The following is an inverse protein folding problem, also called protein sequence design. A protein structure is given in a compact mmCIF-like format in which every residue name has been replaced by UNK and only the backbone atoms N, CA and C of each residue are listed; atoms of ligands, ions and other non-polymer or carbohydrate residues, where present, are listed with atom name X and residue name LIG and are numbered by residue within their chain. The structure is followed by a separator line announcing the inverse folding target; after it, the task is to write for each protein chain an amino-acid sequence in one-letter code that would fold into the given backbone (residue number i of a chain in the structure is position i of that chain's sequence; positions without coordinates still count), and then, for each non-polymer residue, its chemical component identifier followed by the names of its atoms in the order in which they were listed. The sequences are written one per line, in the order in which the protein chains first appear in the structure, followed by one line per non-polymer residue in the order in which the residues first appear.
data_IF_642148552983
#
_entry.id   IF_642148552983
#
_cell.length_a   1.000
_cell.length_b   1.000
_cell.length_c   1.000
_cell.angle_alpha   90.00
_cell.angle_beta   90.00
_cell.angle_gamma   90.00
#
_symmetry.space_group_name_H-M   'P 1'
#
loop_
_entity.id
_entity.type
_entity.pdbx_description
1 polymer ?
#
# COMPACT_ATOMS: atom_id res chain seq x y z
N UNK A 1 -50.95 37.95 64.75
CA UNK A 1 -49.39 37.04 64.92
C UNK A 1 -49.71 36.24 63.96
N UNK A 2 -49.25 36.41 62.47
CA UNK A 2 -49.55 35.87 61.11
C UNK A 2 -48.66 34.95 60.62
N UNK A 3 -49.17 33.77 60.59
CA UNK A 3 -48.17 32.40 59.88
C UNK A 3 -48.46 32.25 58.73
N UNK A 4 -47.00 32.59 57.73
CA UNK A 4 -47.35 32.33 56.30
C UNK A 4 -47.15 31.13 56.30
N UNK A 5 -47.45 29.81 55.62
CA UNK A 5 -47.51 28.54 55.11
C UNK A 5 -46.14 28.37 53.49
N UNK A 6 -45.26 28.67 53.63
CA UNK A 6 -44.62 28.10 52.51
C UNK A 6 -44.93 27.14 51.76
N UNK A 7 -45.28 26.80 50.36
CA UNK A 7 -45.26 25.71 49.75
C UNK A 7 -44.07 25.08 48.97
N UNK A 8 -43.54 23.98 49.19
CA UNK A 8 -42.26 23.95 48.21
C UNK A 8 -42.90 22.96 47.04
N UNK A 9 -42.60 23.59 45.74
CA UNK A 9 -42.75 22.89 44.16
C UNK A 9 -41.19 22.17 44.22
N UNK A 10 -41.78 21.01 43.86
CA UNK A 10 -40.95 20.17 43.80
C UNK A 10 -40.99 19.74 42.35
N UNK A 11 -39.70 20.70 41.19
CA UNK A 11 -39.34 20.43 40.15
C UNK A 11 -38.54 18.88 39.59
N UNK A 12 -39.49 18.13 38.84
CA UNK A 12 -38.66 16.77 38.48
C UNK A 12 -37.81 17.07 37.43
N UNK A 13 -36.38 17.09 37.43
CA UNK A 13 -35.87 17.12 35.96
C UNK A 13 -35.28 15.92 35.00
N UNK A 14 -36.44 15.83 34.14
CA UNK A 14 -35.96 14.94 32.89
C UNK A 14 -35.16 14.77 32.47
N UNK A 15 -33.35 13.79 33.15
CA UNK A 15 -32.60 13.23 31.88
C UNK A 15 -32.73 13.04 31.05
N UNK A 16 -32.58 13.43 29.98
CA UNK A 16 -32.45 12.81 28.46
C UNK A 16 -31.39 12.58 28.03
N UNK A 17 -31.20 10.93 28.09
CA UNK A 17 -30.05 10.21 27.76
C UNK A 17 -29.98 10.43 26.07
N UNK A 18 -29.24 11.20 25.78
CA UNK A 18 -28.73 10.82 24.10
C UNK A 18 -27.85 10.33 24.10
N UNK A 19 -28.13 8.36 23.39
CA UNK A 19 -27.44 7.85 22.92
C UNK A 19 -27.03 8.24 21.53
N UNK A 20 -25.30 8.51 22.13
CA UNK A 20 -24.43 9.45 20.80
C UNK A 20 -24.26 7.76 20.18
N UNK A 21 -24.81 7.19 19.10
CA UNK A 21 -24.00 5.77 18.47
C UNK A 21 -22.80 7.04 17.73
N UNK A 22 -21.96 6.31 18.24
CA UNK A 22 -20.40 7.03 17.92
C UNK A 22 -19.91 6.65 16.40
N UNK A 23 -20.04 7.23 15.41
CA UNK A 23 -19.67 6.70 14.05
C UNK A 23 -18.39 5.85 14.08
N UNK A 24 -18.59 5.18 13.53
CA UNK A 24 -17.27 4.23 13.34
C UNK A 24 -16.69 5.23 12.32
N UNK A 25 -15.24 5.45 12.00
CA UNK A 25 -15.12 6.09 10.90
C UNK A 25 -14.47 5.00 10.03
N UNK A 26 -14.49 4.87 8.87
CA UNK A 26 -14.56 4.21 7.87
C UNK A 26 -13.00 3.75 7.80
N UNK A 27 -12.69 2.73 7.64
CA UNK A 27 -11.46 1.93 7.87
C UNK A 27 -10.22 2.65 7.14
N UNK A 28 -9.00 2.95 7.67
CA UNK A 28 -7.78 3.53 6.97
C UNK A 28 -7.63 2.53 5.67
N UNK A 29 -6.58 2.88 5.01
CA UNK A 29 -6.13 1.71 3.39
C UNK A 29 -4.93 1.17 4.46
N UNK A 30 -4.85 1.48 5.35
CA UNK A 30 -3.32 0.60 6.04
C UNK A 30 -4.42 -0.53 7.02
N UNK A 31 -5.58 -0.33 7.57
CA UNK A 31 -6.22 -1.46 8.10
C UNK A 31 -6.88 -2.41 7.32
N UNK A 32 -6.75 -2.00 6.17
CA UNK A 32 -7.42 -2.72 4.84
C UNK A 32 -6.27 -3.53 4.75
N UNK A 33 -4.92 -3.23 4.08
CA UNK A 33 -3.73 -3.31 3.35
C UNK A 33 -2.85 -4.05 4.57
N UNK A 34 -1.81 -4.82 4.25
CA UNK A 34 -0.64 -5.25 4.84
C UNK A 34 0.72 -4.43 3.96
N UNK A 35 1.51 -3.92 4.68
CA UNK A 35 2.40 -3.59 4.09
C UNK A 35 4.05 -3.60 5.24
N UNK A 36 4.95 -3.88 4.58
CA UNK A 36 6.60 -3.82 5.06
C UNK A 36 7.46 -2.76 5.07
N UNK A 37 7.00 -1.97 3.94
CA UNK A 37 7.43 -1.19 3.34
C UNK A 37 7.86 0.03 4.31
N UNK A 38 8.64 0.80 3.97
CA UNK A 38 8.61 2.40 5.12
C UNK A 38 7.29 3.18 4.23
N UNK A 39 6.72 2.97 4.88
CA UNK A 39 5.18 3.91 3.98
C UNK A 39 4.70 4.49 5.72
N UNK A 40 4.40 6.45 5.73
CA UNK A 40 4.18 7.23 6.11
C UNK A 40 2.26 6.86 6.79
N UNK A 41 2.19 7.28 7.89
CA UNK A 41 0.64 7.52 8.08
C UNK A 41 -0.48 7.58 7.00
N UNK A 42 -0.26 8.84 6.16
CA UNK A 42 -0.63 8.79 4.75
C UNK A 42 -0.50 8.01 3.68
N UNK A 43 0.01 7.37 4.09
CA UNK A 43 0.30 6.47 3.05
C UNK A 43 1.11 6.38 2.07
N UNK A 44 2.42 7.26 1.81
CA UNK A 44 3.02 7.36 1.24
C UNK A 44 4.28 6.93 0.93
N UNK A 45 5.19 6.36 0.09
CA UNK A 45 6.39 5.69 -0.20
C UNK A 45 7.10 6.37 -1.29
N UNK A 46 8.31 6.36 -0.96
CA UNK A 46 9.85 6.51 -2.27
C UNK A 46 10.52 5.29 -2.06
N UNK A 47 11.11 4.61 -1.57
CA UNK A 47 11.89 3.73 -1.72
C UNK A 47 11.46 2.10 -2.59
N UNK A 48 12.17 1.50 -3.14
CA UNK A 48 11.83 0.92 -4.08
C UNK A 48 11.03 -0.97 -3.31
N UNK A 49 10.36 -1.22 -4.21
CA UNK A 49 9.71 -2.96 -3.91
C UNK A 49 8.56 -2.69 -2.57
N UNK A 50 7.99 -1.63 -2.16
CA UNK A 50 6.99 -1.20 -1.50
C UNK A 50 5.89 -1.96 -2.11
N UNK A 51 4.86 -2.96 -1.11
CA UNK A 51 4.37 -3.38 -1.59
C UNK A 51 3.02 -3.01 -0.64
N UNK A 52 1.74 -3.34 -1.31
CA UNK A 52 0.27 -3.58 -0.51
C UNK A 52 -0.37 -4.69 -0.69
N UNK A 53 -0.66 -5.46 0.07
CA UNK A 53 -1.57 -6.96 0.19
C UNK A 53 -2.92 -6.22 0.96
N UNK A 54 -3.61 -7.14 0.02
CA UNK A 54 -5.30 -7.00 0.59
C UNK A 54 -5.85 -8.25 0.12
N UNK A 55 -6.87 -8.40 0.93
CA UNK A 55 -8.06 -9.82 0.61
C UNK A 55 -9.13 -8.98 0.09
N UNK A 56 -9.78 -9.06 -0.31
CA UNK A 56 -11.36 -9.14 -1.29
C UNK A 56 -12.17 -10.36 -1.33
N UNK A 57 -13.85 -10.44 -1.43
CA UNK A 57 -14.23 -11.14 -1.71
C UNK A 57 -15.30 -10.42 -2.83
N UNK A 58 -15.32 -10.94 -4.21
CA UNK A 58 -16.38 -10.70 -5.19
C UNK A 58 -15.80 -11.17 -6.82
N UNK A 59 -15.85 -10.16 -7.95
CA UNK A 59 -15.38 -10.39 -9.26
C UNK A 59 -14.73 -9.44 -9.30
N UNK A 60 -14.39 -8.35 -8.95
CA UNK A 60 -13.52 -7.53 -8.92
C UNK A 60 -13.26 -6.81 -7.89
N UNK A 61 -11.94 -5.78 -8.13
CA UNK A 61 -10.80 -4.97 -7.32
C UNK A 61 -10.46 -4.26 -7.70
N UNK A 62 -10.76 -2.93 -7.24
CA UNK A 62 -9.81 -1.08 -7.13
C UNK A 62 -8.76 -1.54 -6.82
N UNK A 63 -7.41 -0.88 -7.32
CA UNK A 63 -6.63 -0.39 -6.78
C UNK A 63 -6.33 1.52 -6.69
N UNK A 64 -6.57 1.80 -6.01
CA UNK A 64 -6.35 3.51 -5.61
C UNK A 64 -5.05 3.92 -5.42
N UNK A 65 -4.93 4.53 -6.65
CA UNK A 65 -3.28 5.45 -6.59
C UNK A 65 -3.51 7.11 -6.81
N UNK A 66 -2.52 7.42 -6.04
CA UNK A 66 -2.04 8.92 -6.68
C UNK A 66 -0.75 8.94 -7.05
N UNK A 67 -0.24 8.71 -7.76
CA UNK A 67 1.43 8.41 -8.12
C UNK A 67 1.35 8.46 -10.20
N UNK A 68 2.29 9.62 -10.59
CA UNK A 68 2.63 9.89 -11.55
C UNK A 68 3.92 9.30 -12.25
N UNK A 69 4.84 8.82 -11.44
CA UNK A 69 6.18 8.54 -11.31
C UNK A 69 6.12 7.50 -11.84
N UNK A 70 6.31 6.35 -10.70
CA UNK A 70 6.12 4.74 -10.52
C UNK A 70 5.85 4.02 -11.64
N UNK A 71 5.93 2.62 -11.32
CA UNK A 71 6.11 1.78 -12.40
C UNK A 71 5.74 0.41 -11.46
N UNK A 72 4.39 -0.15 -11.69
CA UNK A 72 3.60 -1.38 -10.52
C UNK A 72 3.79 -2.70 -10.91
N UNK A 73 3.72 -3.66 -10.64
CA UNK A 73 2.99 -4.96 -10.82
C UNK A 73 1.57 -5.25 -10.34
N UNK A 74 0.57 -5.98 -10.26
CA UNK A 74 -0.74 -5.88 -9.96
C UNK A 74 -0.99 -7.28 -10.06
N UNK A 75 -0.98 -7.71 -8.79
CA UNK A 75 -1.20 -9.64 -9.23
C UNK A 75 -2.44 -9.96 -8.35
N UNK A 76 -2.88 -10.85 -8.62
CA UNK A 76 -4.67 -11.45 -8.20
C UNK A 76 -4.07 -12.73 -8.18
N UNK A 77 -4.34 -13.46 -6.82
CA UNK A 77 -3.91 -14.82 -6.83
C UNK A 77 -2.85 -15.05 -6.64
N UNK A 78 -1.16 -14.57 -7.06
CA UNK A 78 0.23 -14.33 -6.57
C UNK A 78 0.18 -14.45 -8.49
N UNK A 79 -0.59 -13.92 -8.96
CA UNK A 79 -0.23 -14.26 -10.64
C UNK A 79 -0.30 -12.41 -11.13
N UNK A 80 0.85 -12.39 -11.64
CA UNK A 80 0.69 -10.39 -12.14
C UNK A 80 -0.36 -10.54 -13.27
N UNK A 81 -1.18 -9.96 -13.51
CA UNK A 81 -2.35 -9.35 -13.94
C UNK A 81 -2.34 -8.11 -15.16
N UNK A 82 -1.45 -6.96 -14.53
CA UNK A 82 -1.02 -6.08 -15.11
C UNK A 82 0.03 -5.24 -14.67
N UNK A 83 0.56 -4.20 -15.32
CA UNK A 83 1.40 -3.44 -15.54
C UNK A 83 1.26 -2.31 -15.45
N UNK A 84 0.94 -1.39 -14.32
CA UNK A 84 1.00 0.14 -14.32
C UNK A 84 1.80 0.83 -14.43
N UNK A 85 2.08 1.71 -15.44
CA UNK A 85 3.27 2.63 -16.18
C UNK A 85 2.57 4.45 -15.47
N UNK A 86 2.91 5.20 -14.64
CA UNK A 86 3.12 6.37 -13.98
C UNK A 86 1.47 6.75 -14.13
N UNK A 87 0.45 5.45 -13.15
CA UNK A 87 -0.82 6.08 -13.36
C UNK A 87 -1.57 7.15 -13.25
N UNK A 88 -0.91 7.74 -12.59
CA UNK A 88 -1.43 9.42 -11.60
C UNK A 88 -2.41 8.99 -10.65
N UNK A 89 -3.42 10.10 -10.27
CA UNK A 89 -5.04 9.98 -9.59
C UNK A 89 -5.47 9.02 -10.06
N UNK A 90 -5.87 7.34 -9.86
CA UNK A 90 -6.75 7.04 -10.62
C UNK A 90 -6.92 5.53 -9.86
N UNK A 91 -8.02 4.96 -10.05
CA UNK A 91 -8.66 3.59 -9.99
C UNK A 91 -8.27 2.74 -10.40
N UNK A 92 -7.51 1.78 -10.51
CA UNK A 92 -7.10 0.83 -11.82
C UNK A 92 -7.95 -0.77 -11.50
N UNK A 93 -8.65 -0.65 -12.29
CA UNK A 93 -9.80 -1.86 -12.19
C UNK A 93 -9.26 -3.27 -12.54
N UNK A 94 -9.08 -4.37 -11.80
CA UNK A 94 -9.20 -5.79 -12.28
C UNK A 94 -10.37 -6.17 -12.16
N UNK A 95 -11.21 -6.93 -13.33
CA UNK A 95 -12.55 -7.48 -13.48
C UNK A 95 -12.92 -8.82 -13.82
N UNK A 96 -13.78 -9.06 -13.79
CA UNK A 96 -14.26 -10.79 -14.82
C UNK A 96 -13.46 -11.82 -13.75
N UNK A 97 -13.32 -11.96 -13.20
CA UNK A 97 -13.12 -12.36 -11.55
C UNK A 97 -14.37 -13.62 -10.79
N UNK A 98 -13.74 -14.87 -10.85
CA UNK A 98 -14.48 -15.99 -9.95
C UNK A 98 -15.60 -15.32 -8.90
N UNK A 99 -16.78 -15.07 -8.33
CA UNK A 99 -16.97 -14.81 -7.36
C UNK A 99 -16.73 -15.58 -6.25
N UNK A 100 -15.65 -15.31 -5.76
CA UNK A 100 -14.95 -15.73 -4.32
C UNK A 100 -14.18 -14.99 -3.86
N UNK A 101 -13.47 -15.00 -2.82
CA UNK A 101 -12.61 -14.37 -2.19
C UNK A 101 -11.15 -14.64 -2.65
N UNK A 102 -10.47 -13.53 -2.96
CA UNK A 102 -9.12 -12.94 -3.40
C UNK A 102 -7.96 -12.03 -2.61
N UNK A 103 -6.76 -12.76 -3.57
CA UNK A 103 -5.93 -12.01 -2.85
C UNK A 103 -5.10 -10.83 -4.25
N UNK A 104 -5.02 -9.74 -3.36
CA UNK A 104 -4.42 -8.63 -4.36
C UNK A 104 -3.16 -8.34 -3.93
N UNK A 105 -2.23 -7.96 -4.66
CA UNK A 105 -0.66 -7.16 -4.43
C UNK A 105 -0.17 -6.43 -5.11
N UNK A 106 -0.57 -4.55 -5.00
CA UNK A 106 0.62 -4.05 -5.61
C UNK A 106 2.24 -3.97 -5.12
N UNK A 107 2.83 -4.33 -6.13
CA UNK A 107 4.21 -4.04 -6.05
C UNK A 107 4.86 -2.78 -6.74
N UNK A 108 5.17 -1.80 -5.87
CA UNK A 108 6.06 -0.76 -6.60
C UNK A 108 7.62 -1.70 -7.30
N UNK A 109 7.71 -1.23 -8.30
CA UNK A 109 8.68 -1.72 -9.81
C UNK A 109 10.16 -0.41 -9.15
N UNK A 110 9.33 0.52 -9.12
CA UNK A 110 10.06 1.80 -9.43
C UNK A 110 11.18 1.78 -8.11
N UNK A 111 13.09 2.35 -8.87
CA UNK A 111 13.91 2.80 -7.57
C UNK A 111 13.43 4.67 -7.48
N UNK A 112 12.73 5.00 -7.05
CA UNK A 112 12.29 6.64 -6.98
C UNK A 112 12.44 7.54 -5.33
N UNK A 113 13.46 7.32 -4.78
CA UNK A 113 13.67 7.69 -3.53
C UNK A 113 13.29 9.24 -3.45
N UNK A 114 13.34 9.95 -4.72
CA UNK A 114 12.93 11.18 -4.68
C UNK A 114 11.78 11.91 -5.11
N UNK A 115 10.76 10.93 -5.61
CA UNK A 115 9.70 11.04 -6.23
C UNK A 115 8.14 10.08 -4.86
N UNK A 116 7.63 11.07 -4.23
CA UNK A 116 6.29 10.30 -3.00
C UNK A 116 5.39 9.63 -4.10
N UNK A 117 5.12 8.64 -3.67
CA UNK A 117 3.83 7.95 -4.58
C UNK A 117 3.12 7.34 -3.27
N UNK A 118 1.64 7.69 -3.31
CA UNK A 118 0.48 7.61 -2.56
C UNK A 118 -0.20 6.28 -2.72
N UNK A 119 -0.77 5.17 -1.81
CA UNK A 119 -1.69 4.18 -2.11
C UNK A 119 -2.75 4.99 -1.35
N UNK A 120 -3.76 4.68 -2.16
CA UNK A 120 -5.26 5.54 -1.67
C UNK A 120 -5.84 4.74 -1.05
N UNK A 121 -5.96 3.03 -1.46
CA UNK A 121 -6.18 1.82 -1.21
C UNK A 121 -6.93 0.82 -2.17
N UNK A 122 -7.78 -0.27 -1.05
CA UNK A 122 -8.09 -1.25 -2.16
C UNK A 122 -10.14 -0.70 -2.63
N UNK A 123 -10.51 -1.04 -3.50
CA UNK A 123 -12.24 -0.88 -3.28
C UNK A 123 -12.72 -1.96 -4.04
N UNK A 124 -13.71 -2.58 -3.01
CA UNK A 124 -14.38 -3.84 -3.93
C UNK A 124 -15.52 -3.63 -4.98
N UNK A 125 -15.33 -4.08 -6.19
CA UNK A 125 -16.60 -3.90 -7.19
C UNK A 125 -17.93 -4.01 -6.27
N UNK A 126 -19.05 -3.65 -7.05
CA UNK A 126 -20.06 -3.59 -6.69
C UNK A 126 -20.66 -5.32 -5.91
N UNK A 127 -21.27 -5.18 -5.18
CA UNK A 127 -21.71 -6.66 -4.19
C UNK A 127 -20.65 -7.05 -3.82
N UNK A 128 -19.44 -6.74 -3.95
CA UNK A 128 -17.87 -7.40 -3.57
C UNK A 128 -17.68 -6.66 -1.73
N UNK A 129 -16.86 -6.96 -1.15
CA UNK A 129 -16.30 -6.27 0.02
C UNK A 129 -14.45 -6.58 -0.04
N UNK A 130 -14.17 -5.61 0.86
CA UNK A 130 -12.88 -5.48 1.03
C UNK A 130 -12.99 -6.08 2.54
N UNK A 131 -11.97 -7.06 2.80
CA UNK A 131 -11.80 -7.77 3.91
C UNK A 131 -10.85 -7.52 5.05
N UNK A 132 -10.05 -8.09 6.00
CA UNK A 132 -9.69 -7.44 6.51
C UNK A 132 -7.98 -8.12 5.90
N UNK A 133 -6.98 -7.16 5.93
CA UNK A 133 -5.38 -7.51 6.02
C UNK A 133 -4.82 -8.39 5.98
N UNK A 134 -4.15 -9.73 4.96
CA UNK A 134 -3.61 -10.74 5.50
C UNK A 134 -2.80 -10.41 7.21
N UNK A 135 -2.27 -11.40 7.16
CA UNK A 135 -1.92 -11.29 8.65
C UNK A 135 -0.22 -11.68 8.16
N UNK A 136 0.69 -10.29 8.92
CA UNK A 136 2.32 -10.53 8.56
C UNK A 136 2.83 -11.38 8.67
N UNK A 137 4.28 -11.54 8.06
CA UNK A 137 5.01 -12.86 7.93
C UNK A 137 5.17 -12.46 9.26
N UNK A 138 6.08 -13.91 10.20
CA UNK A 138 6.57 -13.88 11.00
C UNK A 138 7.87 -13.66 10.74
N UNK A 139 8.91 -13.86 9.95
CA UNK A 139 9.82 -13.31 9.24
C UNK A 139 10.27 -12.20 8.85
N UNK A 140 11.16 -11.22 9.08
CA UNK A 140 11.37 -10.12 8.39
C UNK A 140 12.85 -10.02 7.80
N UNK A 141 13.03 -9.14 6.89
CA UNK A 141 14.56 -9.21 6.48
C UNK A 141 14.37 -7.74 5.41
N UNK A 142 15.60 -6.90 5.88
CA UNK A 142 15.93 -5.99 5.42
C UNK A 142 17.15 -5.78 4.47
N UNK A 143 16.68 -5.19 3.71
CA UNK A 143 17.96 -4.94 2.60
C UNK A 143 18.44 -3.79 2.61
N UNK A 144 19.67 -3.35 2.47
CA UNK A 144 20.06 -1.77 2.55
C UNK A 144 21.58 -2.18 1.33
N UNK A 145 21.02 -1.11 0.27
CA UNK A 145 22.44 -1.42 -0.82
C UNK A 145 22.11 0.01 -1.93
N UNK A 146 22.96 -0.22 -3.29
CA UNK A 146 22.90 0.17 -4.15
C UNK A 146 22.09 -0.21 -5.62
N UNK A 147 22.02 0.32 -6.33
CA UNK A 147 21.74 -0.51 -7.82
C UNK A 147 21.10 -1.92 -7.83
N UNK A 148 21.85 -2.95 -7.49
CA UNK A 148 22.03 -3.64 -7.01
C UNK A 148 20.77 -4.78 -6.57
N UNK A 149 21.01 -4.04 -5.35
CA UNK A 149 19.50 -4.13 -4.33
C UNK A 149 18.25 -3.66 -4.92
N UNK A 150 17.89 -2.45 -5.31
CA UNK A 150 17.23 -1.97 -6.06
C UNK A 150 16.93 -2.97 -7.32
N UNK A 151 17.19 -3.55 -8.33
CA UNK A 151 17.01 -4.24 -9.41
C UNK A 151 17.24 -3.50 -10.54
N UNK A 152 17.97 -2.30 -10.04
CA UNK A 152 18.43 -1.04 -11.77
C UNK A 152 18.41 -2.23 -12.74
N UNK A 153 17.76 -1.86 -13.61
CA UNK A 153 17.96 -2.25 -15.24
C UNK A 153 17.44 -3.95 -15.48
N UNK A 154 17.29 -4.67 -14.16
CA UNK A 154 17.39 -6.12 -14.15
C UNK A 154 15.98 -6.75 -15.16
N UNK A 155 15.62 -6.13 -15.61
CA UNK A 155 14.37 -6.64 -16.47
C UNK A 155 15.23 -6.11 -18.23
N UNK A 156 16.11 -5.69 -18.46
CA UNK A 156 16.11 -5.02 -19.57
C UNK A 156 16.97 -6.38 -20.14
N UNK A 157 17.38 -6.58 -21.46
CA UNK A 157 18.24 -7.63 -22.04
C UNK A 157 19.16 -7.28 -22.97
N UNK A 158 19.15 -5.62 -22.79
CA UNK A 158 20.51 -5.03 -23.25
C UNK A 158 21.43 -3.90 -22.07
N UNK A 159 22.12 -4.01 -22.31
CA UNK A 159 23.24 -2.86 -21.17
C UNK A 159 22.74 -1.42 -21.64
N UNK A 160 22.77 -1.18 -22.90
CA UNK A 160 22.44 0.22 -23.43
C UNK A 160 20.15 0.51 -23.59
N UNK A 161 20.27 1.05 -22.24
CA UNK A 161 18.59 1.11 -22.40
C UNK A 161 18.01 2.21 -23.47
N UNK A 162 18.68 3.16 -23.58
CA UNK A 162 18.39 3.95 -24.47
C UNK A 162 17.37 3.98 -25.84
N UNK A 163 17.70 2.85 -26.36
CA UNK A 163 16.34 2.21 -27.28
C UNK A 163 15.46 1.69 -26.55
N UNK A 164 15.42 1.12 -25.08
CA UNK A 164 14.41 -0.17 -25.14
C UNK A 164 13.76 0.78 -23.84
N UNK A 165 13.24 2.14 -24.39
CA UNK A 165 12.35 2.64 -22.70
C UNK A 165 12.88 3.61 -21.78
N UNK A 166 14.48 3.48 -21.24
CA UNK A 166 15.31 3.69 -20.32
C UNK A 166 15.80 2.82 -19.30
N UNK A 167 15.95 3.13 -18.48
CA UNK A 167 16.48 2.27 -17.16
C UNK A 167 15.38 1.87 -16.39
N UNK A 168 14.71 3.13 -15.93
CA UNK A 168 13.16 3.17 -15.29
C UNK A 168 12.61 1.89 -15.69
N UNK A 169 11.63 2.55 -16.76
CA UNK A 169 10.98 1.16 -17.48
C UNK A 169 11.47 -0.27 -16.96
N UNK A 170 12.47 -0.65 -17.40
CA UNK A 170 13.63 -1.39 -17.24
C UNK A 170 13.92 -2.45 -15.71
N UNK A 171 14.06 -1.34 -14.64
CA UNK A 171 13.82 -1.82 -13.20
C UNK A 171 12.69 -2.03 -12.66
N UNK A 172 13.39 -3.31 -11.59
CA UNK A 172 11.97 -4.32 -11.24
C UNK A 172 12.29 -4.18 -9.49
N UNK A 173 12.33 -3.74 -8.79
CA UNK A 173 12.17 -4.34 -7.46
C UNK A 173 11.82 -5.65 -7.03
N UNK A 174 10.60 -5.50 -7.43
CA UNK A 174 9.99 -6.63 -6.95
C UNK A 174 10.47 -8.06 -7.58
N UNK A 175 11.53 -8.57 -8.39
CA UNK A 175 12.44 -9.32 -9.27
C UNK A 175 13.65 -8.78 -9.20
N UNK A 176 14.06 -8.29 -7.78
CA UNK A 176 15.36 -8.16 -7.12
C UNK A 176 15.92 -9.27 -6.05
N UNK A 177 17.07 -9.66 -6.20
CA UNK A 177 17.34 -10.74 -5.39
C UNK A 177 17.09 -10.35 -3.61
N UNK A 178 16.97 -9.72 -3.27
CA UNK A 178 16.19 -9.41 -1.75
C UNK A 178 14.92 -9.57 -1.97
N UNK A 179 14.02 -8.79 -2.67
CA UNK A 179 12.53 -10.01 -3.22
C UNK A 179 11.97 -11.13 -3.12
N UNK A 180 13.52 -11.68 -4.06
CA UNK A 180 12.89 -13.00 -4.31
C UNK A 180 13.34 -13.90 -3.55
N UNK A 181 14.64 -13.93 -2.74
CA UNK A 181 15.52 -14.74 -1.33
C UNK A 181 13.89 -14.31 -0.51
N UNK A 182 13.22 -13.21 -0.34
CA UNK A 182 12.60 -13.03 0.95
C UNK A 182 11.13 -13.71 0.63
N UNK A 183 10.51 -13.84 -0.35
CA UNK A 183 9.61 -14.86 -0.56
C UNK A 183 9.74 -16.61 -0.70
N UNK A 184 11.25 -16.52 -1.27
CA UNK A 184 11.07 -17.98 -0.75
C UNK A 184 11.61 -18.57 0.50
N UNK A 185 11.78 -17.49 1.63
CA UNK A 185 11.48 -17.37 3.01
C UNK A 185 10.43 -17.52 3.75
N UNK A 186 9.29 -16.75 2.73
CA UNK A 186 8.42 -16.73 3.70
C UNK A 186 8.59 -15.22 4.43
N UNK A 187 9.13 -14.34 3.91
CA UNK A 187 9.27 -13.21 4.46
C UNK A 187 8.71 -12.27 4.60
N UNK A 188 8.33 -11.10 5.34
CA UNK A 188 8.55 -9.13 4.74
C UNK A 188 9.37 -9.04 4.73
N UNK A 189 9.78 -8.15 3.71
CA UNK A 189 10.93 -7.59 3.57
C UNK A 189 11.04 -5.64 3.27
N UNK A 190 12.22 -4.89 3.72
CA UNK A 190 12.04 -3.90 3.00
C UNK A 190 13.67 -3.82 2.00
N UNK A 191 13.20 -2.72 0.92
CA UNK A 191 14.47 -2.85 0.15
C UNK A 191 14.82 -1.06 0.22
N UNK A 192 15.94 -1.12 0.92
CA UNK A 192 15.70 0.22 1.20
C UNK A 192 17.68 0.93 0.39
N UNK A 193 17.01 1.12 -0.88
CA UNK A 193 18.40 1.02 -1.67
C UNK A 193 18.14 2.25 -2.60
N UNK A 194 19.82 2.47 -3.24
CA UNK A 194 19.81 3.67 -4.21
C UNK A 194 20.93 3.49 -4.69
N UNK A 195 20.60 3.56 -5.93
CA UNK A 195 21.54 3.70 -7.34
C UNK A 195 22.70 4.47 -7.14
N UNK A 196 24.03 4.23 -7.69
CA UNK A 196 25.32 5.16 -7.41
C UNK A 196 25.58 5.40 -6.14
N UNK A 197 24.30 5.09 -4.43
CA UNK A 197 24.95 5.32 -3.05
C UNK A 197 26.12 4.23 -2.75
N UNK A 198 27.30 4.97 -2.15
CA UNK A 198 27.64 3.93 -1.39
C UNK A 198 27.66 4.36 0.03
N UNK A 199 29.12 3.63 1.06
CA UNK A 199 28.93 4.38 2.44
C UNK A 199 29.38 5.55 2.27
N UNK A 200 30.84 5.69 2.37
CA UNK A 200 31.47 7.50 1.70
C UNK A 200 31.81 7.92 0.39
N UNK A 201 31.50 7.43 -0.50
CA UNK A 201 31.66 7.77 -1.89
C UNK A 201 30.39 7.60 -2.42
N UNK A 202 30.17 8.11 -3.71
CA UNK A 202 28.78 7.94 -4.93
C UNK A 202 29.56 7.37 -6.09
N UNK A 203 28.42 7.10 -7.04
CA UNK A 203 29.32 6.44 -8.46
C UNK A 203 29.73 7.89 -8.79
N UNK A 204 30.78 8.22 -9.62
CA UNK A 204 31.20 9.31 -10.65
C UNK A 204 32.20 9.99 -9.28
N UNK A 205 32.18 9.97 -8.06
CA UNK A 205 32.62 10.75 -7.26
C UNK A 205 32.86 11.17 -5.98
#
# INVERSE_FOLDING_TARGET
MSRVTAAAVLVAALVTLSGGSAAVSAPGALDQAHTAGRVTKQVQYTWPGVYFEGRFRGTSVGISLNDSTNYYDVQIDGRTVSTLTKPGRTTYWVRNLSNAEHRVRLAKRSESPWAVGEFVGFVAGSGGAVLSKPVARTRQIEFIGDSLTAGYGNMSTTRDCSTNGGVDRNTNADLSFGALTSRALNADYQINAFSGRGMVRNYGG
#
